data_IF_400820309305
#
_entry.id   IF_400820309305
#
_cell.length_a   1.000
_cell.length_b   1.000
_cell.length_c   1.000
_cell.angle_alpha   90.00
_cell.angle_beta   90.00
_cell.angle_gamma   90.00
#
_symmetry.space_group_name_H-M   'P 1'
#
loop_
_entity.id
_entity.type
_entity.pdbx_description
1 polymer ?
#
# COMPACT_ATOMS: atom_id res chain seq x y z
N UNK A 1 -31.39 16.01 -35.58
CA UNK A 1 -31.61 16.28 -34.20
C UNK A 1 -31.91 14.32 -34.28
N UNK A 2 -31.31 13.85 -33.37
CA UNK A 2 -31.36 12.36 -33.07
C UNK A 2 -32.02 12.20 -31.65
N UNK A 3 -33.37 11.61 -31.73
CA UNK A 3 -33.53 11.43 -30.09
C UNK A 3 -33.17 10.05 -29.67
N UNK A 4 -32.78 9.99 -28.34
CA UNK A 4 -32.65 8.47 -28.04
C UNK A 4 -32.93 8.14 -26.98
N UNK A 5 -33.35 7.07 -26.20
CA UNK A 5 -33.37 6.69 -24.45
C UNK A 5 -32.69 5.62 -24.13
N UNK A 6 -32.39 6.34 -22.40
CA UNK A 6 -31.11 5.40 -21.70
C UNK A 6 -31.36 4.34 -21.62
N UNK A 7 -32.13 3.63 -21.50
CA UNK A 7 -32.97 2.59 -21.68
C UNK A 7 -32.72 1.79 -22.89
N UNK A 8 -31.58 1.91 -24.45
CA UNK A 8 -31.91 1.28 -24.97
C UNK A 8 -29.96 1.03 -24.99
N UNK A 9 -29.53 1.41 -23.84
CA UNK A 9 -28.12 1.12 -23.83
C UNK A 9 -27.22 0.06 -22.07
N UNK A 10 -26.84 -0.61 -22.41
CA UNK A 10 -26.04 -1.44 -21.68
C UNK A 10 -25.84 -0.65 -20.43
N UNK A 11 -26.90 -0.98 -19.22
CA UNK A 11 -26.15 -0.39 -17.83
C UNK A 11 -26.15 1.22 -17.81
N UNK A 12 -26.58 1.81 -19.07
CA UNK A 12 -26.56 3.44 -19.19
C UNK A 12 -24.77 3.99 -19.79
N UNK A 13 -24.25 3.39 -20.15
CA UNK A 13 -23.19 3.51 -21.14
C UNK A 13 -23.38 4.03 -22.36
N UNK A 14 -23.69 5.46 -22.82
CA UNK A 14 -23.75 6.10 -23.96
C UNK A 14 -22.61 6.26 -25.19
N UNK A 15 -21.65 6.73 -24.50
CA UNK A 15 -20.48 6.68 -25.75
C UNK A 15 -19.54 6.08 -25.15
N UNK A 16 -18.44 5.48 -26.14
CA UNK A 16 -17.38 4.15 -26.38
C UNK A 16 -17.38 3.36 -27.03
N UNK A 17 -16.07 2.76 -27.16
CA UNK A 17 -15.89 1.96 -28.53
C UNK A 17 -16.39 0.61 -28.00
N UNK A 18 -17.74 0.89 -27.67
CA UNK A 18 -18.84 -1.06 -27.80
C UNK A 18 -19.94 -0.80 -28.09
N UNK A 19 -20.74 -1.15 -28.06
CA UNK A 19 -22.12 -1.36 -29.06
C UNK A 19 -23.63 -1.94 -27.64
N UNK A 20 -24.92 -1.47 -28.07
CA UNK A 20 -25.30 0.04 -28.57
C UNK A 20 -24.42 1.56 -27.53
N UNK A 21 -23.88 2.59 -28.86
CA UNK A 21 -23.41 3.50 -28.22
C UNK A 21 -23.82 4.53 -29.30
N UNK A 22 -23.77 5.58 -28.71
CA UNK A 22 -23.97 7.28 -29.71
C UNK A 22 -23.26 7.33 -30.88
N UNK A 23 -21.99 7.31 -30.14
CA UNK A 23 -20.63 7.42 -30.89
C UNK A 23 -19.47 6.70 -30.54
N UNK A 24 -18.64 6.33 -31.18
CA UNK A 24 -17.31 6.18 -30.90
C UNK A 24 -16.15 6.60 -30.48
N UNK A 25 -16.16 6.45 -29.49
CA UNK A 25 -15.10 7.69 -28.68
C UNK A 25 -13.69 6.84 -28.00
N UNK A 26 -12.32 7.90 -27.70
CA UNK A 26 -11.67 7.51 -27.07
C UNK A 26 -11.54 7.32 -25.87
N UNK A 27 -12.94 7.84 -25.06
CA UNK A 27 -13.29 7.61 -23.93
C UNK A 27 -14.55 7.24 -23.42
N UNK A 28 -14.87 6.49 -22.18
CA UNK A 28 -16.24 6.34 -22.43
C UNK A 28 -17.08 7.10 -21.44
N UNK A 29 -18.27 6.80 -21.84
CA UNK A 29 -19.40 7.92 -20.71
C UNK A 29 -20.28 7.20 -20.33
N UNK A 30 -20.35 6.93 -19.03
CA UNK A 30 -22.33 6.47 -18.59
C UNK A 30 -22.80 7.04 -17.51
N UNK A 31 -24.01 7.09 -18.11
CA UNK A 31 -25.37 7.40 -17.09
C UNK A 31 -25.94 6.74 -16.23
N UNK A 32 -25.95 6.64 -15.06
CA UNK A 32 -26.28 5.29 -14.63
C UNK A 32 -27.58 5.40 -13.16
N UNK A 33 -29.01 5.04 -13.27
CA UNK A 33 -29.51 5.30 -12.18
C UNK A 33 -28.88 3.66 -11.50
N UNK A 34 -29.24 3.98 -10.09
CA UNK A 34 -28.58 2.70 -9.23
C UNK A 34 -29.88 2.95 -7.80
N UNK A 35 -30.38 1.26 -8.26
CA UNK A 35 -31.55 1.37 -6.97
C UNK A 35 -30.71 1.16 -5.96
N UNK A 36 -31.97 1.27 -4.64
CA UNK A 36 -31.15 0.77 -3.12
C UNK A 36 -31.20 -0.83 -2.80
N UNK A 37 -29.79 -0.70 -2.56
CA UNK A 37 -28.92 -2.17 -2.30
C UNK A 37 -28.70 -2.80 -4.11
N UNK A 38 -28.53 -1.62 -4.86
CA UNK A 38 -27.91 -1.84 -6.20
C UNK A 38 -26.15 -2.39 -5.66
N UNK A 39 -25.48 -3.27 -5.86
CA UNK A 39 -23.69 -3.59 -5.69
C UNK A 39 -23.40 -3.68 -7.21
N UNK A 40 -21.86 -3.57 -7.41
CA UNK A 40 -20.91 -4.10 -8.01
C UNK A 40 -19.81 -4.41 -7.41
N UNK A 41 -19.42 -6.20 -8.46
CA UNK A 41 -18.47 -6.62 -6.99
C UNK A 41 -16.97 -6.09 -7.05
N UNK A 42 -16.46 -6.02 -6.62
CA UNK A 42 -14.97 -5.88 -6.77
C UNK A 42 -14.36 -5.75 -7.68
N UNK A 43 -13.48 -5.00 -8.23
CA UNK A 43 -13.14 -4.87 -9.50
C UNK A 43 -12.03 -3.44 -9.73
N UNK A 44 -10.41 -3.99 -10.76
CA UNK A 44 -9.80 -2.56 -11.16
C UNK A 44 -9.40 -2.92 -12.15
N UNK A 45 -9.14 -1.48 -12.69
CA UNK A 45 -8.63 -1.13 -13.90
C UNK A 45 -6.86 -1.14 -13.97
N UNK A 46 -6.18 -1.60 -15.21
CA UNK A 46 -4.90 -1.44 -15.48
C UNK A 46 -4.68 -0.42 -16.45
N UNK A 47 -5.43 -0.17 -17.25
CA UNK A 47 -5.05 1.22 -18.06
C UNK A 47 -6.09 2.81 -18.16
N UNK A 48 -7.22 2.23 -17.48
CA UNK A 48 -8.21 3.35 -17.30
C UNK A 48 -8.36 4.12 -15.75
N UNK A 49 -8.25 5.34 -15.81
CA UNK A 49 -8.72 6.47 -15.05
C UNK A 49 -10.42 6.39 -14.72
N UNK A 50 -11.41 5.65 -14.17
CA UNK A 50 -12.82 6.33 -14.13
C UNK A 50 -12.39 7.78 -13.11
N UNK A 51 -13.98 8.50 -13.51
CA UNK A 51 -14.33 10.03 -12.89
C UNK A 51 -15.50 9.35 -12.72
N UNK A 52 -16.01 9.56 -11.37
CA UNK A 52 -17.43 9.12 -11.07
C UNK A 52 -17.81 10.53 -10.29
N UNK A 53 -19.05 11.00 -10.62
CA UNK A 53 -19.81 11.96 -10.43
C UNK A 53 -20.87 11.29 -9.48
N UNK A 54 -21.64 11.79 -8.14
CA UNK A 54 -22.45 11.26 -8.16
C UNK A 54 -23.71 12.45 -8.02
N UNK A 55 -24.79 11.81 -8.28
CA UNK A 55 -25.71 13.37 -9.03
C UNK A 55 -27.03 12.40 -8.05
N UNK A 56 -27.24 12.91 -6.96
CA UNK A 56 -28.43 12.31 -5.98
C UNK A 56 -27.92 11.32 -5.56
N UNK A 57 -28.87 10.73 -4.42
CA UNK A 57 -28.52 9.37 -3.48
C UNK A 57 -27.95 9.24 -2.76
N UNK A 58 -27.24 8.43 -2.02
CA UNK A 58 -25.98 7.92 -1.18
C UNK A 58 -25.63 6.78 -1.49
N UNK A 59 -24.33 6.94 -1.93
CA UNK A 59 -23.38 5.65 -2.34
C UNK A 59 -22.18 5.01 -1.51
N UNK A 60 -21.55 3.92 -1.54
CA UNK A 60 -20.58 3.47 -0.65
C UNK A 60 -19.26 3.00 -1.67
N UNK A 61 -18.40 3.70 -1.74
CA UNK A 61 -16.97 2.78 -2.87
C UNK A 61 -15.96 2.48 -1.66
N UNK A 62 -15.66 1.47 -0.81
CA UNK A 62 -14.80 0.91 -0.25
C UNK A 62 -14.83 1.58 0.69
N UNK A 63 -16.16 1.34 1.06
CA UNK A 63 -17.26 1.88 2.31
C UNK A 63 -16.78 3.35 3.09
N UNK A 64 -16.25 3.69 1.75
CA UNK A 64 -16.17 5.57 1.63
C UNK A 64 -17.56 6.03 1.21
N UNK A 65 -18.41 6.86 1.90
CA UNK A 65 -20.05 7.83 1.97
C UNK A 65 -19.44 8.31 0.62
N UNK A 66 -20.29 8.65 -0.33
CA UNK A 66 -20.32 9.61 -1.19
C UNK A 66 -21.50 10.37 -1.25
N UNK A 67 -22.25 10.99 -1.03
CA UNK A 67 -23.59 11.60 -1.25
C UNK A 67 -23.71 12.90 -2.77
N UNK A 68 -24.99 13.21 -2.64
CA UNK A 68 -25.00 14.53 -3.87
C UNK A 68 -23.79 15.58 -4.44
N UNK A 69 -23.39 15.52 -5.13
CA UNK A 69 -21.94 16.56 -5.80
C UNK A 69 -20.85 16.24 -5.94
N UNK A 70 -20.38 14.56 -5.11
CA UNK A 70 -19.15 14.44 -4.68
C UNK A 70 -18.54 13.68 -5.88
N UNK A 71 -17.63 13.33 -6.01
CA UNK A 71 -16.59 13.47 -7.13
C UNK A 71 -15.34 12.48 -6.80
N UNK A 72 -15.12 11.47 -7.48
CA UNK A 72 -14.38 10.45 -7.19
C UNK A 72 -13.63 10.19 -8.36
N UNK A 73 -12.01 9.98 -8.63
CA UNK A 73 -11.34 9.56 -9.29
C UNK A 73 -10.78 8.31 -8.70
N UNK A 74 -10.72 7.33 -9.70
CA UNK A 74 -10.57 5.88 -9.56
C UNK A 74 -9.16 5.26 -10.43
N UNK A 75 -8.11 5.68 -10.00
CA UNK A 75 -6.50 5.44 -11.07
C UNK A 75 -6.70 4.04 -11.31
N UNK A 76 -6.36 3.51 -12.29
CA UNK A 76 -4.95 2.13 -12.72
C UNK A 76 -4.61 1.87 -11.73
N UNK A 77 -4.81 0.57 -11.60
CA UNK A 77 -4.29 -0.13 -10.06
C UNK A 77 -5.17 -0.24 -8.81
N UNK A 78 -6.17 0.13 -8.77
CA UNK A 78 -7.29 0.76 -7.28
C UNK A 78 -7.86 -0.07 -7.63
N UNK A 79 -8.53 -0.93 -6.64
CA UNK A 79 -9.70 -1.59 -6.69
C UNK A 79 -11.07 -1.17 -6.02
N UNK A 80 -12.18 -1.01 -6.29
CA UNK A 80 -13.26 -0.73 -5.85
C UNK A 80 -14.62 -1.64 -5.72
N UNK A 81 -15.00 -1.64 -4.56
CA UNK A 81 -16.55 -1.94 -4.83
C UNK A 81 -17.26 -1.01 -4.78
N UNK A 82 -18.58 -0.71 -5.10
CA UNK A 82 -19.79 -0.18 -4.87
C UNK A 82 -21.24 -0.88 -4.67
N UNK A 83 -22.08 -0.11 -4.02
CA UNK A 83 -23.17 -0.51 -2.96
C UNK A 83 -23.85 1.11 -3.48
N UNK A 84 -25.32 1.14 -3.64
CA UNK A 84 -26.27 2.01 -3.56
C UNK A 84 -26.99 2.36 -2.53
N UNK A 85 -27.16 2.75 -1.44
CA UNK A 85 -27.58 3.42 -0.16
C UNK A 85 -29.07 4.03 -0.38
N UNK A 86 -29.01 5.14 -0.98
CA UNK A 86 -30.04 5.77 -1.52
C UNK A 86 -30.01 6.12 -2.83
N UNK A 87 -31.37 5.40 -3.54
CA UNK A 87 -31.53 5.92 -5.42
C UNK A 87 -30.49 7.19 -5.62
N UNK A 88 -30.10 7.12 -6.55
CA UNK A 88 -29.56 7.96 -7.33
C UNK A 88 -28.27 8.24 -8.92
N UNK A 89 -28.31 8.87 -9.44
CA UNK A 89 -27.51 8.58 -10.78
C UNK A 89 -26.13 8.97 -10.13
N UNK A 90 -25.09 8.11 -11.01
CA UNK A 90 -23.73 7.89 -11.24
C UNK A 90 -23.30 8.15 -12.66
N UNK A 91 -22.72 9.66 -13.04
CA UNK A 91 -21.92 9.94 -14.36
C UNK A 91 -20.19 8.91 -13.77
N UNK A 92 -20.05 8.52 -14.72
CA UNK A 92 -18.86 7.73 -14.99
C UNK A 92 -18.57 8.06 -16.42
N UNK A 93 -17.29 8.57 -16.16
CA UNK A 93 -16.56 9.00 -17.08
C UNK A 93 -14.84 7.67 -17.25
N UNK A 94 -14.84 7.70 -18.66
CA UNK A 94 -13.49 6.82 -18.54
C UNK A 94 -12.52 7.34 -19.41
N UNK A 95 -11.41 7.72 -19.24
CA UNK A 95 -10.10 8.74 -19.92
C UNK A 95 -10.01 8.10 -21.30
N UNK A 96 -10.05 6.36 -21.09
CA UNK A 96 -10.43 5.51 -22.00
C UNK A 96 -11.26 4.53 -22.63
N UNK A 97 -11.34 4.17 -23.70
CA UNK A 97 -12.47 3.58 -24.31
C UNK A 97 -11.83 2.08 -24.32
N UNK A 98 -11.87 1.27 -23.50
CA UNK A 98 -11.10 -0.29 -23.50
C UNK A 98 -12.21 -1.15 -22.78
N UNK A 99 -12.67 -1.72 -23.47
CA UNK A 99 -14.23 -2.42 -22.83
C UNK A 99 -13.63 -3.73 -22.23
N UNK A 100 -11.87 -4.15 -22.47
CA UNK A 100 -11.70 -5.32 -22.09
C UNK A 100 -11.01 -5.08 -20.37
N UNK A 101 -10.65 -3.34 -20.25
CA UNK A 101 -9.57 -3.80 -19.11
C UNK A 101 -10.89 -3.57 -17.46
N UNK A 102 -11.55 -4.29 -17.66
CA UNK A 102 -12.38 -4.58 -16.42
C UNK A 102 -11.69 -6.13 -15.83
N UNK A 103 -11.22 -6.29 -14.20
CA UNK A 103 -10.75 -7.15 -14.02
C UNK A 103 -11.29 -7.34 -13.07
N UNK A 104 -12.11 -8.51 -11.95
CA UNK A 104 -12.18 -8.99 -10.77
C UNK A 104 -11.07 -9.30 -9.59
N UNK A 105 -11.96 -8.80 -8.80
CA UNK A 105 -10.88 -9.19 -7.52
C UNK A 105 -10.33 -7.84 -7.09
N UNK A 106 -9.54 -7.72 -6.08
CA UNK A 106 -8.48 -7.18 -5.09
C UNK A 106 -7.03 -6.72 -5.91
N UNK A 107 -6.58 -6.06 -5.49
CA UNK A 107 -5.04 -5.91 -6.28
C UNK A 107 -4.10 -5.67 -4.74
N UNK A 108 -2.92 -6.34 -5.11
CA UNK A 108 -2.01 -5.79 -3.86
C UNK A 108 -1.25 -4.60 -3.93
N UNK A 109 -1.73 -3.80 -2.49
CA UNK A 109 -0.63 -3.09 -2.42
C UNK A 109 0.55 -3.19 -2.02
N UNK A 110 1.36 -2.60 -1.99
CA UNK A 110 2.67 -2.39 -2.19
C UNK A 110 3.05 -0.75 -1.51
N UNK A 111 2.54 -0.66 -0.08
CA UNK A 111 3.14 0.82 0.66
C UNK A 111 4.50 0.66 0.74
N UNK A 112 5.43 1.77 0.86
CA UNK A 112 6.83 2.47 1.75
C UNK A 112 6.82 3.76 2.05
N UNK A 113 6.16 4.04 3.53
CA UNK A 113 6.46 4.94 3.66
C UNK A 113 7.78 5.79 4.20
N UNK A 114 7.93 6.65 3.43
CA UNK A 114 9.38 7.38 3.20
C UNK A 114 8.87 9.22 3.50
N UNK A 115 8.13 9.73 3.96
CA UNK A 115 7.64 10.82 4.76
C UNK A 115 8.57 11.19 6.15
N UNK A 116 9.15 10.20 6.74
CA UNK A 116 10.28 10.62 7.98
C UNK A 116 11.29 11.73 7.32
N UNK A 117 11.89 12.48 8.49
CA UNK A 117 12.65 13.18 8.29
C UNK A 117 13.89 13.23 7.67
N UNK A 118 14.09 11.63 8.39
CA UNK A 118 15.71 11.31 8.27
C UNK A 118 16.65 11.45 8.92
N UNK A 119 16.36 12.36 9.96
CA UNK A 119 17.46 13.50 11.27
C UNK A 119 19.04 12.94 10.96
N UNK A 120 18.86 11.81 11.27
CA UNK A 120 20.37 11.22 11.46
C UNK A 120 21.16 11.66 10.06
N UNK A 121 20.73 11.37 8.94
CA UNK A 121 21.30 11.25 7.64
C UNK A 121 21.81 13.11 7.86
N UNK A 122 21.11 13.83 7.82
CA UNK A 122 21.02 15.47 7.50
C UNK A 122 21.76 15.85 8.73
N UNK A 123 21.87 15.54 9.95
CA UNK A 123 23.11 15.89 10.99
C UNK A 123 24.85 15.18 10.26
N UNK A 124 24.25 13.92 9.84
CA UNK A 124 26.01 13.79 9.00
C UNK A 124 25.64 14.08 7.80
N UNK A 125 25.18 15.29 7.50
CA UNK A 125 25.67 15.99 6.37
C UNK A 125 25.33 15.54 4.96
N UNK A 126 24.01 14.63 5.22
CA UNK A 126 23.70 14.07 3.78
C UNK A 126 22.49 15.29 3.09
N UNK A 127 23.01 15.32 2.33
CA UNK A 127 22.01 16.63 1.26
C UNK A 127 20.55 16.23 0.62
N UNK A 128 20.65 14.62 0.27
CA UNK A 128 19.63 14.10 -0.40
C UNK A 128 18.67 13.74 0.66
N UNK A 129 17.64 13.49 0.37
CA UNK A 129 16.45 12.12 1.33
C UNK A 129 17.01 10.92 1.25
N UNK A 130 16.90 10.29 2.68
CA UNK A 130 17.72 9.35 2.59
C UNK A 130 17.03 8.14 1.53
N UNK A 131 16.22 7.63 1.26
CA UNK A 131 15.45 7.04 0.23
C UNK A 131 15.66 7.24 -1.35
N UNK A 132 16.89 8.40 -1.12
CA UNK A 132 17.40 8.88 -2.54
C UNK A 132 19.04 8.45 -3.19
N UNK A 133 19.63 7.95 -1.34
CA UNK A 133 21.02 7.86 -1.23
C UNK A 133 21.51 6.43 -2.42
N UNK A 134 22.15 6.22 -2.64
CA UNK A 134 23.06 5.80 -3.69
C UNK A 134 23.41 4.17 -3.42
N UNK A 135 22.70 3.35 -3.48
CA UNK A 135 22.71 1.81 -3.26
C UNK A 135 23.73 1.22 -4.70
N UNK A 136 24.67 0.80 -4.54
CA UNK A 136 25.40 0.50 -5.87
C UNK A 136 24.97 1.78 -7.23
N UNK A 137 24.42 1.02 -8.04
CA UNK A 137 24.38 1.81 -9.14
C UNK A 137 22.28 2.56 -9.57
N UNK A 138 22.01 2.17 -7.94
CA UNK A 138 20.20 2.82 -7.95
C UNK A 138 19.96 3.40 -6.57
N UNK A 139 19.30 4.17 -6.70
CA UNK A 139 18.80 4.81 -5.41
C UNK A 139 18.34 3.83 -4.60
N UNK A 140 18.66 3.86 -3.14
CA UNK A 140 18.07 2.91 -1.83
C UNK A 140 16.53 2.57 -2.28
N UNK A 141 15.78 3.41 -2.60
CA UNK A 141 14.31 3.04 -2.63
C UNK A 141 14.06 2.26 -4.32
N UNK A 142 14.91 2.22 -5.06
CA UNK A 142 14.68 1.11 -5.61
C UNK A 142 15.15 0.16 -5.74
N UNK A 143 16.25 -0.11 -4.81
CA UNK A 143 16.85 -1.46 -4.26
C UNK A 143 16.02 -2.23 -3.58
N UNK A 144 15.30 -1.49 -2.74
CA UNK A 144 14.43 -1.63 -2.09
C UNK A 144 13.05 -2.83 -2.80
N UNK A 145 12.46 -1.45 -3.70
CA UNK A 145 11.25 -1.74 -4.60
C UNK A 145 11.49 -3.60 -5.30
N UNK A 146 12.85 -3.36 -6.08
CA UNK A 146 13.13 -4.31 -6.42
C UNK A 146 13.09 -5.99 -5.34
N UNK A 147 13.63 -5.59 -4.32
CA UNK A 147 13.52 -6.51 -3.24
C UNK A 147 11.87 -7.20 -2.93
N UNK A 148 11.06 -6.55 -3.48
CA UNK A 148 9.75 -6.31 -2.74
C UNK A 148 8.65 -6.55 -3.89
N UNK A 149 9.31 -6.02 -5.20
CA UNK A 149 8.52 -6.84 -6.03
C UNK A 149 7.22 -7.91 -6.19
N UNK A 150 6.38 -8.24 -6.26
CA UNK A 150 6.22 -9.62 -6.26
C UNK A 150 5.40 -10.19 -7.26
N UNK A 151 5.37 -11.18 -7.86
CA UNK A 151 5.15 -11.88 -9.44
C UNK A 151 3.67 -11.82 -9.77
N UNK A 152 3.00 -11.26 -8.96
CA UNK A 152 1.32 -10.96 -9.21
C UNK A 152 1.14 -9.53 -9.68
N UNK A 153 -0.37 -9.33 -10.05
CA UNK A 153 -0.74 -8.11 -10.59
C UNK A 153 -0.48 -7.02 -8.89
N UNK A 154 0.62 -5.72 -8.82
CA UNK A 154 0.34 -5.25 -7.60
C UNK A 154 0.14 -3.68 -7.94
N UNK A 155 0.29 -2.91 -7.08
CA UNK A 155 -0.01 -1.58 -7.02
C UNK A 155 1.17 -0.69 -6.23
N UNK A 156 2.05 0.08 -6.64
CA UNK A 156 3.26 0.76 -5.66
C UNK A 156 2.38 2.10 -5.27
N UNK A 157 2.52 2.43 -3.60
CA UNK A 157 2.34 3.55 -2.99
C UNK A 157 3.32 3.85 -2.23
N UNK A 158 4.15 5.21 -2.78
CA UNK A 158 5.33 5.54 -2.24
C UNK A 158 5.19 7.04 -1.43
N UNK A 159 5.19 6.82 -0.36
CA UNK A 159 4.48 8.44 0.39
C UNK A 159 6.06 9.08 0.84
N UNK A 160 6.38 9.97 0.17
CA UNK A 160 7.25 11.06 0.36
C UNK A 160 7.10 12.51 0.90
N UNK A 161 8.00 13.25 0.92
CA UNK A 161 7.98 14.81 0.99
C UNK A 161 8.62 15.33 0.44
N UNK A 162 9.67 14.83 -0.05
CA UNK A 162 10.20 15.50 -1.28
C UNK A 162 9.38 14.60 -2.78
N UNK A 163 9.34 15.91 -3.89
CA UNK A 163 9.03 15.39 -5.09
C UNK A 163 10.26 14.26 -5.31
N UNK A 164 10.02 13.07 -4.76
CA UNK A 164 10.93 11.69 -5.61
C UNK A 164 10.23 11.31 -6.95
N UNK A 165 11.13 10.67 -7.62
CA UNK A 165 10.67 9.89 -9.10
C UNK A 165 11.37 8.44 -9.03
N UNK A 166 11.59 7.73 -8.21
CA UNK A 166 12.05 6.43 -8.13
C UNK A 166 11.23 5.78 -9.56
N UNK A 167 12.45 4.87 -10.35
CA UNK A 167 11.69 3.53 -11.20
C UNK A 167 10.50 2.70 -10.38
N UNK A 168 9.16 2.81 -10.41
CA UNK A 168 8.17 1.60 -9.80
C UNK A 168 7.71 1.63 -11.49
N UNK A 169 7.26 0.17 -11.62
CA UNK A 169 6.23 -0.43 -12.37
C UNK A 169 4.76 -0.24 -11.20
N UNK A 170 3.73 0.29 -12.08
CA UNK A 170 2.50 0.01 -11.87
C UNK A 170 1.89 0.92 -10.14
N UNK A 171 2.72 2.04 -10.31
CA UNK A 171 2.17 3.26 -8.67
C UNK A 171 2.52 4.35 -9.00
N UNK A 172 2.60 4.66 -7.66
CA UNK A 172 2.46 6.69 -8.04
C UNK A 172 3.50 6.75 -6.72
N UNK A 173 3.82 7.86 -6.44
CA UNK A 173 4.32 8.67 -5.27
C UNK A 173 3.55 9.99 -4.69
N UNK A 174 3.02 9.72 -3.80
CA UNK A 174 2.28 10.47 -2.98
C UNK A 174 3.03 11.55 -2.16
N UNK A 175 3.15 12.64 -2.40
CA UNK A 175 4.13 13.86 -1.79
C UNK A 175 2.78 14.61 -1.17
N UNK A 176 3.50 14.40 0.21
CA UNK A 176 2.86 15.23 1.51
C UNK A 176 3.81 16.68 1.53
N UNK A 177 3.03 17.53 1.41
CA UNK A 177 3.52 18.54 1.85
C UNK A 177 3.46 18.85 3.65
N UNK A 178 3.48 18.30 4.79
CA UNK A 178 3.25 18.51 5.53
C UNK A 178 4.11 17.28 6.96
N UNK A 179 4.43 17.03 7.66
CA UNK A 179 4.96 16.14 8.52
C UNK A 179 4.12 15.03 9.54
N UNK A 180 4.29 13.93 9.14
CA UNK A 180 3.59 13.16 10.09
C UNK A 180 4.26 12.14 11.00
N UNK A 181 3.66 11.99 12.40
CA UNK A 181 3.84 11.97 13.80
C UNK A 181 4.32 10.05 13.42
N UNK A 182 5.55 9.55 13.01
CA UNK A 182 5.80 8.48 12.71
C UNK A 182 5.10 7.57 11.31
N UNK A 183 5.72 6.06 11.18
CA UNK A 183 5.49 5.93 9.90
C UNK A 183 3.92 5.24 9.70
N UNK A 184 3.30 5.02 11.17
CA UNK A 184 1.38 4.74 10.88
C UNK A 184 0.77 5.63 10.57
N UNK A 185 1.31 6.89 10.87
CA UNK A 185 0.63 8.31 10.30
C UNK A 185 0.79 8.41 9.05
N UNK A 186 1.71 8.26 8.34
CA UNK A 186 2.43 7.96 7.39
C UNK A 186 1.23 7.16 6.07
N UNK A 187 1.03 6.42 6.69
CA UNK A 187 0.23 5.09 5.98
C UNK A 187 -0.80 5.92 6.11
N UNK A 188 -2.00 6.43 7.37
CA UNK A 188 -2.88 6.72 7.21
C UNK A 188 -3.37 7.91 5.81
N UNK A 189 -2.37 8.18 5.59
CA UNK A 189 -2.66 9.50 4.24
C UNK A 189 -3.11 8.91 3.30
N UNK A 190 -2.86 7.68 3.08
CA UNK A 190 -3.35 6.68 1.57
C UNK A 190 -4.10 5.97 2.01
N UNK A 191 -4.76 5.42 2.64
CA UNK A 191 -6.22 4.72 3.17
C UNK A 191 -6.99 4.72 2.50
N UNK A 192 -7.67 5.83 1.94
CA UNK A 192 -8.38 6.23 1.68
C UNK A 192 -8.01 5.58 -0.54
N UNK A 193 -6.80 5.34 -0.83
CA UNK A 193 -6.69 5.02 -1.72
C UNK A 193 -6.13 3.75 -1.95
N UNK A 194 -7.17 2.75 -0.55
CA UNK A 194 -6.49 1.76 -0.93
C UNK A 194 -7.86 0.77 -0.45
N UNK A 195 -8.27 0.04 -1.16
CA UNK A 195 -9.56 -0.94 -1.13
C UNK A 195 -9.22 -1.73 0.45
N UNK A 196 -10.33 -1.98 1.28
CA UNK A 196 -10.22 -2.32 3.00
C UNK A 196 -9.94 -3.79 2.99
N UNK A 197 -10.63 -4.54 1.54
CA UNK A 197 -10.41 -5.94 1.75
C UNK A 197 -9.57 -6.50 0.93
N UNK A 198 -8.52 -5.13 0.14
CA UNK A 198 -7.44 -5.82 -0.28
C UNK A 198 -6.06 -5.80 0.20
N UNK A 199 -5.81 -7.27 -0.31
CA UNK A 199 -4.20 -7.36 0.68
C UNK A 199 -2.80 -6.09 0.81
N UNK A 200 -1.96 -5.80 1.29
CA UNK A 200 -1.35 -5.04 1.80
C UNK A 200 -0.20 -5.23 2.19
N UNK A 201 0.85 -4.59 1.42
CA UNK A 201 2.57 -5.00 2.30
C UNK A 201 2.95 -3.50 2.50
N UNK A 202 3.49 -3.50 3.35
CA UNK A 202 3.78 -2.52 3.80
C UNK A 202 5.71 -2.85 3.63
N UNK A 203 6.63 -1.98 3.12
CA UNK A 203 7.81 -2.05 3.40
C UNK A 203 8.46 -0.90 4.16
N UNK A 204 9.49 -0.98 4.67
CA UNK A 204 10.76 0.25 5.20
C UNK A 204 11.47 0.83 4.20
N UNK A 205 11.70 1.74 3.86
CA UNK A 205 12.76 2.06 2.77
C UNK A 205 14.16 2.04 2.76
N UNK A 206 14.35 1.24 3.95
CA UNK A 206 15.78 1.29 4.34
C UNK A 206 16.23 0.04 4.50
N UNK A 207 15.44 -0.92 4.00
CA UNK A 207 16.12 -2.38 4.24
C UNK A 207 16.20 -2.97 3.68
N UNK A 208 17.59 -4.04 2.84
CA UNK A 208 17.45 -4.46 1.99
C UNK A 208 17.10 -5.73 2.74
N UNK A 209 16.67 -6.92 1.52
CA UNK A 209 16.58 -8.52 1.84
C UNK A 209 16.80 -8.92 0.35
N UNK A 210 17.89 -9.52 0.42
CA UNK A 210 19.00 -9.72 -0.64
C UNK A 210 18.75 -11.65 -0.96
N UNK A 211 17.79 -11.57 -2.45
CA UNK A 211 17.85 -13.21 -2.72
C UNK A 211 16.52 -13.64 -1.68
N UNK A 212 15.53 -12.62 -1.04
CA UNK A 212 14.45 -12.49 -0.64
C UNK A 212 13.71 -13.00 -1.87
N UNK A 213 12.26 -13.97 -1.12
CA UNK A 213 11.27 -14.56 -2.31
C UNK A 213 10.04 -13.40 -1.71
N UNK A 214 9.85 -12.84 -2.02
CA UNK A 214 8.53 -11.80 -1.80
C UNK A 214 7.56 -12.66 -1.75
N UNK A 215 7.26 -13.52 -3.19
CA UNK A 215 5.71 -13.94 -3.39
C UNK A 215 5.70 -15.40 -2.38
N UNK A 216 6.90 -16.29 -2.05
CA UNK A 216 6.60 -17.57 -1.27
C UNK A 216 6.50 -16.65 0.08
N UNK A 217 7.30 -15.78 0.77
CA UNK A 217 6.65 -15.00 1.96
C UNK A 217 5.07 -14.83 2.11
N UNK A 218 4.77 -13.98 0.82
CA UNK A 218 2.68 -13.86 0.57
C UNK A 218 1.56 -15.23 0.54
N UNK A 219 2.75 -15.99 -0.01
CA UNK A 219 1.89 -16.99 -0.17
C UNK A 219 1.86 -18.17 1.03
N UNK A 220 2.59 -18.00 1.80
CA UNK A 220 2.78 -18.52 3.29
C UNK A 220 2.40 -17.79 4.20
N UNK A 221 1.96 -16.76 3.72
CA UNK A 221 1.35 -15.42 4.81
C UNK A 221 0.00 -16.02 5.54
N UNK A 222 -0.42 -16.09 6.81
CA UNK A 222 -1.32 -16.21 7.33
C UNK A 222 -2.21 -14.62 7.54
N UNK A 223 -3.06 -14.31 8.86
CA UNK A 223 -4.04 -13.25 8.43
C UNK A 223 -2.73 -11.96 8.15
N UNK A 224 -2.32 -12.46 8.79
CA UNK A 224 -0.71 -11.12 8.91
C UNK A 224 0.51 -11.81 9.11
N UNK A 225 1.78 -11.44 8.41
CA UNK A 225 2.94 -11.81 8.52
C UNK A 225 3.80 -10.93 8.84
N UNK A 226 4.95 -11.09 9.23
CA UNK A 226 6.26 -10.60 9.40
C UNK A 226 7.64 -10.57 9.17
N UNK A 227 8.48 -10.48 8.24
CA UNK A 227 9.61 -10.81 7.98
C UNK A 227 10.80 -10.85 9.16
N UNK A 228 11.40 -11.76 9.24
CA UNK A 228 12.31 -11.69 10.63
C UNK A 228 13.33 -12.55 10.42
N UNK A 229 14.72 -11.73 11.40
CA UNK A 229 16.05 -12.68 11.13
C UNK A 229 16.69 -13.20 12.81
N UNK A 230 17.56 -13.88 12.73
CA UNK A 230 18.27 -13.91 13.93
C UNK A 230 19.29 -12.50 14.04
N UNK A 231 19.04 -11.81 15.27
CA UNK A 231 19.62 -10.56 15.46
C UNK A 231 19.26 -10.30 16.99
N UNK A 232 20.13 -9.15 17.63
CA UNK A 232 20.18 -9.25 19.09
C UNK A 232 20.66 -7.45 19.41
N UNK A 233 20.84 -6.54 18.39
CA UNK A 233 20.78 -5.44 18.64
C UNK A 233 19.72 -4.15 19.26
N UNK A 234 19.47 -3.60 20.05
CA UNK A 234 18.24 -3.25 20.62
C UNK A 234 17.85 -1.75 20.24
N UNK A 235 18.16 -1.52 18.70
CA UNK A 235 18.00 -0.09 17.92
C UNK A 235 16.50 -1.17 16.62
N UNK A 236 16.50 -2.48 16.18
CA UNK A 236 15.10 -2.66 15.99
C UNK A 236 14.40 -3.27 16.52
N UNK A 237 13.15 -3.20 16.20
CA UNK A 237 12.23 -3.83 16.46
C UNK A 237 12.05 -5.93 16.55
N UNK A 238 11.89 -6.21 17.54
CA UNK A 238 11.49 -7.62 17.73
C UNK A 238 10.10 -8.63 18.25
N UNK A 239 9.86 -9.70 17.15
CA UNK A 239 8.79 -10.46 17.44
C UNK A 239 8.94 -11.18 18.16
N UNK A 240 8.35 -11.72 19.35
CA UNK A 240 8.30 -12.70 20.49
C UNK A 240 7.18 -13.47 19.71
N UNK A 241 7.85 -15.39 20.04
CA UNK A 241 7.07 -16.37 19.31
C UNK A 241 6.24 -17.72 20.07
N UNK A 242 5.32 -17.86 20.02
CA UNK A 242 4.83 -18.67 20.79
C UNK A 242 5.46 -20.41 20.65
N UNK A 243 4.42 -20.89 21.23
CA UNK A 243 4.71 -22.27 20.85
C UNK A 243 4.31 -22.99 19.64
N UNK A 244 3.26 -22.70 19.09
CA UNK A 244 2.06 -22.35 17.81
C UNK A 244 3.20 -22.04 16.38
N UNK A 245 4.19 -21.41 16.67
CA UNK A 245 4.84 -20.11 15.88
C UNK A 245 4.30 -19.21 15.60
N UNK A 246 3.27 -18.90 16.37
CA UNK A 246 2.46 -17.64 15.93
C UNK A 246 3.06 -16.44 16.94
N UNK A 247 3.07 -15.04 16.27
CA UNK A 247 3.37 -14.06 17.16
C UNK A 247 2.45 -13.65 18.51
N UNK A 248 2.87 -13.57 19.34
CA UNK A 248 2.50 -13.35 20.37
C UNK A 248 2.88 -11.87 21.25
N UNK A 249 4.02 -11.32 20.73
CA UNK A 249 4.36 -9.68 21.30
C UNK A 249 4.90 -9.07 20.02
N UNK A 250 5.42 -8.28 19.72
CA UNK A 250 6.10 -7.12 18.92
C UNK A 250 6.32 -6.13 19.55
N UNK A 251 7.53 -5.80 19.89
CA UNK A 251 8.56 -4.57 20.87
C UNK A 251 9.38 -3.64 19.64
N UNK A 252 9.06 -2.33 19.72
CA UNK A 252 10.19 -1.27 18.91
C UNK A 252 11.26 -1.18 19.44
N UNK A 253 12.16 -1.36 19.25
CA UNK A 253 13.84 -0.58 19.98
C UNK A 253 13.42 -1.37 21.29
N UNK A 254 13.33 -2.47 21.22
CA UNK A 254 13.45 -3.17 22.80
C UNK A 254 13.15 -5.13 22.45
N UNK A 255 14.84 -5.33 22.87
CA UNK A 255 15.00 -6.86 22.12
C UNK A 255 13.97 -7.94 23.25
N UNK A 256 13.20 -8.48 22.81
CA UNK A 256 12.51 -9.61 23.75
C UNK A 256 12.51 -10.81 22.80
N UNK A 257 13.19 -11.41 22.35
CA UNK A 257 13.62 -12.19 21.31
C UNK A 257 14.53 -12.40 20.41
N UNK A 258 15.07 -13.20 19.99
CA UNK A 258 16.10 -13.54 18.68
C UNK A 258 15.53 -13.08 17.55
N UNK A 259 14.56 -12.82 17.36
CA UNK A 259 13.51 -12.82 16.09
C UNK A 259 13.63 -11.10 15.41
N UNK A 260 14.71 -10.44 15.14
CA UNK A 260 14.28 -9.07 14.30
C UNK A 260 13.41 -8.80 13.56
N UNK A 261 12.53 -7.84 13.38
CA UNK A 261 11.95 -7.61 11.90
C UNK A 261 12.83 -7.34 10.99
N UNK A 262 12.55 -7.66 9.94
CA UNK A 262 13.48 -7.05 8.64
C UNK A 262 12.71 -5.99 7.85
N UNK A 263 11.91 -5.63 8.21
CA UNK A 263 10.82 -4.40 7.69
C UNK A 263 10.28 -4.69 6.71
N UNK A 264 9.66 -5.76 6.42
CA UNK A 264 8.88 -6.44 5.62
C UNK A 264 7.13 -6.87 6.28
N UNK A 265 5.71 -6.19 6.09
CA UNK A 265 4.71 -6.66 6.77
C UNK A 265 4.06 -6.93 6.13
N UNK A 266 3.03 -7.84 6.21
CA UNK A 266 1.77 -8.28 5.50
C UNK A 266 0.98 -8.58 5.82
N UNK A 267 -0.48 -7.93 5.21
CA UNK A 267 -1.63 -7.87 5.89
C UNK A 267 -3.03 -8.47 4.89
N UNK A 268 -3.31 -9.60 5.18
CA UNK A 268 -4.20 -10.40 3.83
C UNK A 268 -5.45 -9.48 3.64
N UNK A 269 -5.71 -8.87 4.64
CA UNK A 269 -6.83 -7.57 4.18
C UNK A 269 -6.33 -5.81 4.97
N UNK A 270 -6.11 -5.00 4.04
CA UNK A 270 -5.35 -3.68 4.53
C UNK A 270 -6.48 -3.18 5.61
N UNK A 271 -7.33 -3.29 5.78
CA UNK A 271 -8.24 -2.59 7.45
C UNK A 271 -7.72 -3.45 7.98
N UNK A 272 -6.95 -4.70 8.55
CA UNK A 272 -6.26 -4.69 9.60
C UNK A 272 -5.01 -4.35 10.26
N UNK A 273 -4.24 -3.76 9.49
CA UNK A 273 -3.59 -2.56 9.52
C UNK A 273 -4.36 -1.23 10.00
N UNK A 274 -5.33 -0.96 9.25
CA UNK A 274 -5.68 0.43 9.32
C UNK A 274 -6.36 0.35 10.87
N UNK A 275 -7.21 -0.39 10.91
CA UNK A 275 -8.10 -0.37 12.19
C UNK A 275 -6.78 -0.68 13.16
N UNK A 276 -6.04 -1.58 13.44
CA UNK A 276 -5.30 -1.57 14.25
C UNK A 276 -4.13 -0.26 14.86
N UNK A 277 -4.04 0.52 13.43
CA UNK A 277 -2.99 1.65 13.76
C UNK A 277 -4.19 2.58 14.07
N UNK A 278 -5.67 2.87 14.02
CA UNK A 278 -6.44 3.85 14.93
C UNK A 278 -6.51 3.35 16.55
N UNK A 279 -6.57 2.29 16.60
CA UNK A 279 -6.67 1.00 18.37
C UNK A 279 -5.29 1.57 18.64
N UNK A 280 -3.85 1.66 18.82
CA UNK A 280 -2.71 1.73 18.46
C UNK A 280 -2.48 3.42 18.66
N UNK A 281 -2.93 4.19 17.98
CA UNK A 281 -2.71 5.92 18.33
C UNK A 281 -4.31 6.51 19.07
N UNK A 282 -5.43 5.65 19.07
CA UNK A 282 -6.62 6.06 20.20
C UNK A 282 -5.87 5.56 22.16
N UNK A 283 -4.78 4.55 22.08
CA UNK A 283 -4.64 4.08 22.94
C UNK A 283 -2.73 4.79 23.40
N UNK A 284 -2.62 5.90 22.24
CA UNK A 284 -1.62 6.52 22.22
C UNK A 284 -0.21 6.22 22.93
N UNK A 285 0.03 4.89 21.81
CA UNK A 285 1.17 3.79 22.10
C UNK A 285 2.35 3.78 21.04
N UNK A 286 3.26 5.10 21.91
CA UNK A 286 4.07 5.40 21.00
C UNK A 286 5.62 4.99 21.84
N UNK A 287 6.52 4.85 20.86
CA UNK A 287 7.75 4.71 20.96
C UNK A 287 8.44 5.77 20.91
N UNK A 288 9.28 6.63 21.90
CA UNK A 288 10.26 7.74 21.27
C UNK A 288 9.25 8.91 20.92
N UNK A 289 8.00 8.53 20.93
CA UNK A 289 7.09 10.17 20.39
C UNK A 289 6.60 9.58 18.84
N UNK A 290 7.68 8.70 18.76
CA UNK A 290 6.64 8.69 17.18
C UNK A 290 5.62 7.02 17.11
N UNK A 291 4.56 6.78 16.10
CA UNK A 291 3.79 5.57 16.27
C UNK A 291 5.14 4.76 14.52
N UNK A 292 4.86 3.94 15.17
CA UNK A 292 5.40 2.53 14.17
C UNK A 292 5.09 1.78 13.69
N UNK A 293 5.24 1.48 12.49
CA UNK A 293 4.37 -0.17 11.89
C UNK A 293 4.27 -1.26 12.89
N UNK A 294 5.51 -1.62 13.46
CA UNK A 294 5.85 -2.85 14.02
C UNK A 294 4.73 -2.98 15.40
N UNK A 295 4.51 -2.35 16.01
CA UNK A 295 3.67 -2.42 17.12
C UNK A 295 2.11 -2.62 17.13
N UNK A 296 1.84 -2.32 15.83
CA UNK A 296 0.23 -2.41 15.01
C UNK A 296 -0.12 -3.73 15.39
N UNK A 297 1.03 -4.71 15.09
CA UNK A 297 0.50 -6.11 15.61
C UNK A 297 0.14 -6.68 16.97
N UNK A 298 0.51 -5.64 17.68
CA UNK A 298 -0.01 -6.05 18.81
C UNK A 298 -1.74 -5.71 19.01
N UNK A 299 -2.56 -4.68 18.33
CA UNK A 299 -3.72 -4.63 18.51
C UNK A 299 -4.66 -5.89 17.57
N UNK A 300 -3.68 -6.28 15.98
CA UNK A 300 -4.17 -7.29 15.53
C UNK A 300 -4.48 -8.74 16.53
N UNK A 301 -3.44 -9.02 17.27
CA UNK A 301 -3.50 -10.03 18.28
C UNK A 301 -4.41 -9.96 19.09
N UNK A 302 -4.87 -8.21 19.54
CA UNK A 302 -5.68 -8.42 20.70
C UNK A 302 -6.99 -8.33 20.21
N UNK A 303 -7.29 -8.57 18.68
CA UNK A 303 -8.62 -8.56 17.94
C UNK A 303 -8.46 -10.37 17.43
N UNK A 304 -7.94 -10.99 17.96
CA UNK A 304 -8.09 -12.63 17.76
C UNK A 304 -7.59 -12.48 15.73
N UNK A 305 -6.52 -11.94 15.47
CA UNK A 305 -5.89 -12.18 14.02
C UNK A 305 -4.53 -12.88 14.21
N UNK A 306 -4.52 -13.51 13.15
CA UNK A 306 -3.15 -14.26 13.48
C UNK A 306 -2.10 -13.49 12.50
N UNK A 307 -1.26 -13.87 13.36
CA UNK A 307 0.39 -13.24 12.91
C UNK A 307 1.15 -14.23 13.09
N UNK A 308 1.73 -14.57 11.50
CA UNK A 308 3.20 -15.52 10.96
C UNK A 308 4.75 -14.68 11.27
N UNK A 309 5.42 -15.37 11.73
CA UNK A 309 6.70 -14.91 10.97
C UNK A 309 6.90 -15.83 10.03
N UNK A 310 7.68 -15.26 9.05
CA UNK A 310 8.63 -15.63 7.70
C UNK A 310 10.24 -14.89 7.66
N UNK A 311 10.68 -16.66 8.90
CA UNK A 311 12.39 -16.36 9.07
C UNK A 311 13.32 -16.61 7.60
N UNK A 312 14.00 -15.61 7.41
CA UNK A 312 15.18 -15.22 6.51
C UNK A 312 16.47 -15.56 7.33
N UNK A 313 17.80 -15.55 6.44
CA UNK A 313 18.81 -15.62 7.10
C UNK A 313 19.27 -14.87 6.99
N UNK A 314 20.61 -14.17 8.19
CA UNK A 314 20.87 -12.89 8.73
C UNK A 314 21.58 -12.60 7.56
N UNK A 315 22.43 -13.43 6.67
CA UNK A 315 23.10 -12.55 5.60
C UNK A 315 21.89 -12.16 4.40
N UNK A 316 20.66 -12.58 4.33
CA UNK A 316 20.30 -11.70 3.61
C UNK A 316 19.40 -10.74 3.71
N UNK A 317 19.31 -10.01 5.09
CA UNK A 317 19.15 -8.61 5.95
C UNK A 317 20.24 -7.58 5.98
N UNK A 318 20.11 -6.65 5.23
CA UNK A 318 21.15 -5.40 5.54
C UNK A 318 20.08 -4.10 5.58
N UNK A 319 20.45 -4.00 7.16
CA UNK A 319 19.67 -2.18 7.26
C UNK A 319 20.44 -1.59 7.31
N UNK A 320 20.36 -0.81 6.45
CA UNK A 320 20.84 0.87 5.63
C UNK A 320 20.04 1.73 6.82
N UNK A 321 19.12 2.25 7.80
CA UNK A 321 18.41 2.92 8.53
C UNK A 321 19.13 4.07 9.18
N UNK A 322 20.96 3.79 9.15
CA UNK A 322 22.21 4.93 10.12
C UNK A 322 22.75 5.11 8.85
N UNK A 323 23.59 6.23 8.91
CA UNK A 323 24.66 7.00 8.46
C UNK A 323 26.11 6.00 8.60
N UNK A 324 26.17 5.30 9.56
CA UNK A 324 26.60 3.91 10.01
C UNK A 324 26.18 2.52 9.37
N UNK A 325 25.19 2.03 9.55
CA UNK A 325 24.90 1.18 8.78
C UNK A 325 25.35 1.68 7.29
N UNK A 326 24.52 2.33 6.48
CA UNK A 326 24.72 2.56 5.03
C UNK A 326 26.24 2.18 4.71
N UNK A 327 27.11 3.32 5.94
CA UNK A 327 28.43 3.24 5.21
C UNK A 327 29.25 1.87 5.32
N UNK A 328 28.43 1.19 6.24
CA UNK A 328 29.18 -0.20 6.18
C UNK A 328 29.14 -0.75 5.15
N UNK A 329 27.17 -1.43 4.84
CA UNK A 329 27.22 -1.69 3.69
C UNK A 329 27.85 -1.37 2.78
N UNK A 330 28.05 -0.03 2.48
CA UNK A 330 28.54 0.18 1.17
C UNK A 330 30.13 0.03 1.03
N UNK A 331 30.86 -0.09 2.46
CA UNK A 331 32.07 -0.83 2.33
C UNK A 331 31.96 -2.40 2.20
N UNK A 332 31.31 -2.66 2.21
CA UNK A 332 31.25 -4.73 2.24
C UNK A 332 30.66 -4.54 0.61
N UNK A 333 29.71 -3.68 0.07
CA UNK A 333 29.59 -4.34 -1.54
C UNK A 333 31.34 -3.69 -2.42
N UNK A 334 31.75 -2.81 -1.85
CA UNK A 334 32.94 -2.18 -2.49
C UNK A 334 33.53 -3.11 -2.62
N UNK A 335 33.95 -4.30 -1.51
CA UNK A 335 34.71 -5.39 -1.40
C UNK A 335 34.39 -6.45 -1.94
N UNK A 336 33.35 -6.31 -2.42
CA UNK A 336 32.63 -7.82 -2.96
C UNK A 336 32.10 -8.75 -2.16
N UNK A 337 31.95 -9.13 -0.68
CA UNK A 337 31.54 -9.58 0.03
C UNK A 337 30.06 -9.67 0.24
N UNK A 338 29.14 -8.57 -0.55
CA UNK A 338 27.94 -8.71 -0.96
C UNK A 338 27.51 -8.14 -1.96
N UNK A 339 26.71 -8.84 -3.09
CA UNK A 339 26.24 -8.87 -4.26
C UNK A 339 24.38 -7.84 -4.20
N UNK A 340 24.35 -7.07 -5.12
CA UNK A 340 23.14 -6.48 -5.15
C UNK A 340 21.82 -6.98 -6.08
#
# INVERSE_FOLDING_TARGET
MKNDNLKNYTRGWILGRFEPSLAKTDFEVGLRWNEKGDTEGRHYHKEVTEYVTFAGGVHSLNNTIYQDGDVLTIHPYMSTDYMCLEPGYCLTVKDKSIPTDKFPGSILNVVVPMAGRGRRFQEAGYKVPKALLNVGNKPMINQVVDNITPKEVHRFLLISRADVRPRIKNGQVICLNHETNGAVNTMLEVENLIGREDPLLIANCDQLLLGFDVQDFIDKSADCSVVVTKHDNPHHSYAKVGKDHLVTEVAEKKVISDKAIAGVYFYKKAKYFFEGARQMIDKDLRVNGEFYNSPVFNEIIANDLTVNTYEIKPETWQAIGTPEEYKAFLKKLRKGTIEL
#
